data_IF_814276303258
#
_entry.id   IF_814276303258
#
_cell.length_a   1.000
_cell.length_b   1.000
_cell.length_c   1.000
_cell.angle_alpha   90.00
_cell.angle_beta   90.00
_cell.angle_gamma   90.00
#
_symmetry.space_group_name_H-M   'P 1'
#
loop_
_entity.id
_entity.type
_entity.pdbx_description
1 polymer ?
#
# COMPACT_ATOMS: atom_id res chain seq x y z
N UNK A 1 23.13 21.45 -44.38
CA UNK A 1 23.18 22.05 -42.93
C UNK A 1 21.86 21.57 -42.70
N UNK A 2 22.02 20.86 -41.18
CA UNK A 2 21.13 20.58 -40.46
C UNK A 2 21.08 21.10 -39.48
N UNK A 3 20.34 21.96 -38.70
CA UNK A 3 20.10 22.99 -37.56
C UNK A 3 20.14 22.25 -36.39
N UNK A 4 20.77 22.61 -35.35
CA UNK A 4 20.90 22.06 -34.00
C UNK A 4 20.00 22.41 -33.39
N UNK A 5 19.22 22.41 -32.63
CA UNK A 5 18.56 23.16 -31.66
C UNK A 5 18.49 22.34 -30.12
N UNK A 6 19.34 22.63 -29.09
CA UNK A 6 18.98 22.25 -27.78
C UNK A 6 17.18 21.90 -27.06
N UNK A 7 17.30 21.46 -26.25
CA UNK A 7 16.74 21.28 -25.03
C UNK A 7 17.41 21.36 -23.42
N UNK A 8 16.91 22.14 -22.72
CA UNK A 8 17.30 23.08 -21.44
C UNK A 8 17.34 21.79 -20.19
N UNK A 9 18.38 22.26 -19.50
CA UNK A 9 18.77 22.01 -17.98
C UNK A 9 17.48 22.46 -17.21
N UNK A 10 16.67 21.82 -16.22
CA UNK A 10 16.11 22.74 -15.12
C UNK A 10 16.40 21.56 -13.88
N UNK A 11 17.39 21.63 -12.54
CA UNK A 11 17.72 20.98 -11.86
C UNK A 11 16.97 21.39 -11.38
N UNK A 12 15.68 21.18 -10.52
CA UNK A 12 15.08 21.39 -9.26
C UNK A 12 15.22 20.99 -7.89
N UNK A 13 16.05 21.69 -6.95
CA UNK A 13 16.65 21.15 -5.63
C UNK A 13 15.48 21.91 -4.71
N UNK A 14 15.22 20.22 -4.12
CA UNK A 14 14.53 20.38 -2.57
C UNK A 14 14.84 20.40 -1.67
N UNK A 15 14.81 20.99 -0.94
CA UNK A 15 15.50 21.03 0.46
C UNK A 15 14.43 20.24 1.40
N UNK A 16 14.84 19.59 2.59
CA UNK A 16 13.72 19.06 3.16
C UNK A 16 14.15 19.91 5.02
N UNK A 17 12.99 20.75 5.78
CA UNK A 17 13.45 21.25 7.12
C UNK A 17 12.84 20.10 8.02
N UNK A 18 13.39 19.95 9.04
CA UNK A 18 13.16 19.55 10.34
C UNK A 18 13.36 17.94 10.65
N UNK A 19 14.20 17.97 11.45
CA UNK A 19 14.66 16.84 12.49
C UNK A 19 15.07 17.76 13.72
N UNK A 20 14.54 17.45 15.05
CA UNK A 20 14.44 17.22 16.39
C UNK A 20 14.33 16.09 17.09
N UNK A 21 15.52 16.13 17.71
CA UNK A 21 15.79 15.39 19.20
C UNK A 21 16.49 13.67 19.11
N UNK A 22 17.14 13.66 19.33
CA UNK A 22 18.58 13.75 20.54
C UNK A 22 17.88 12.36 21.32
N UNK A 23 19.28 11.89 21.85
CA UNK A 23 19.33 11.24 23.74
C UNK A 23 19.04 9.90 22.71
N UNK A 24 20.38 8.94 23.58
CA UNK A 24 21.08 9.55 24.61
C UNK A 24 21.99 8.29 25.62
N UNK A 25 22.94 7.63 25.55
CA UNK A 25 22.93 6.73 26.86
C UNK A 25 23.24 5.15 26.49
N UNK A 26 24.24 3.92 26.67
CA UNK A 26 25.39 4.08 27.06
C UNK A 26 25.31 3.13 29.09
N UNK A 27 26.30 1.99 28.65
CA UNK A 27 26.22 1.43 29.66
C UNK A 27 25.23 0.51 30.07
N UNK A 28 25.35 -0.81 30.40
CA UNK A 28 26.61 -2.27 30.90
C UNK A 28 25.93 -2.60 32.53
N UNK A 29 26.43 -3.92 32.25
CA UNK A 29 25.89 -4.74 34.27
C UNK A 29 25.71 -5.87 34.29
N UNK A 30 26.58 -6.79 34.55
CA UNK A 30 26.84 -8.40 34.41
C UNK A 30 25.38 -8.70 35.53
N UNK A 31 24.82 -9.49 35.05
CA UNK A 31 24.37 -10.37 35.92
C UNK A 31 24.79 -11.29 37.53
N UNK A 32 24.54 -11.09 38.40
CA UNK A 32 24.10 -12.67 39.63
C UNK A 32 23.89 -11.98 40.88
N UNK A 33 22.31 -12.65 40.84
CA UNK A 33 21.77 -12.63 42.40
C UNK A 33 20.76 -13.92 42.70
N UNK A 34 21.16 -14.38 43.79
CA UNK A 34 20.12 -15.70 44.27
C UNK A 34 18.96 -15.64 44.64
N UNK A 35 18.48 -16.57 45.50
CA UNK A 35 17.04 -17.03 45.35
C UNK A 35 16.61 -16.72 47.01
N UNK A 36 15.06 -17.16 46.75
CA UNK A 36 13.94 -17.05 47.60
C UNK A 36 13.22 -16.17 48.89
N UNK A 37 12.25 -16.48 49.47
CA UNK A 37 10.30 -16.20 49.17
C UNK A 37 9.72 -15.28 49.94
N UNK A 38 8.54 -14.95 49.31
CA UNK A 38 8.06 -14.21 50.06
C UNK A 38 5.92 -14.42 49.78
N UNK A 39 5.61 -14.38 50.34
CA UNK A 39 3.79 -14.82 50.03
C UNK A 39 3.23 -13.34 49.70
N UNK A 40 2.07 -13.99 48.75
CA UNK A 40 0.41 -13.55 48.79
C UNK A 40 0.43 -12.00 48.24
N UNK A 41 -0.59 -12.29 47.12
CA UNK A 41 -1.56 -11.46 46.38
C UNK A 41 -2.26 -11.70 45.48
N UNK A 42 -3.22 -12.69 45.14
CA UNK A 42 -3.81 -12.88 43.70
C UNK A 42 -4.76 -11.67 43.39
N UNK A 43 -4.06 -10.83 42.26
CA UNK A 43 -4.78 -9.99 41.42
C UNK A 43 -4.71 -11.10 39.87
N UNK A 44 -5.83 -11.19 39.76
CA UNK A 44 -6.23 -11.26 38.59
C UNK A 44 -5.85 -10.38 37.48
N UNK A 45 -5.17 -10.64 36.93
CA UNK A 45 -4.82 -10.11 36.11
C UNK A 45 -5.21 -10.44 34.44
N UNK A 46 -6.68 -10.59 33.85
CA UNK A 46 -7.12 -10.75 32.95
C UNK A 46 -6.05 -10.12 31.90
N UNK A 47 -5.03 -10.79 31.43
CA UNK A 47 -4.18 -10.67 30.23
C UNK A 47 -4.65 -10.56 28.82
N UNK A 48 -4.85 -9.56 28.23
CA UNK A 48 -5.52 -9.18 26.93
C UNK A 48 -4.28 -10.45 26.08
N UNK A 49 -4.31 -11.16 25.36
CA UNK A 49 -3.27 -11.50 24.48
C UNK A 49 -2.46 -10.92 23.83
N UNK A 50 -1.24 -11.17 24.40
CA UNK A 50 0.08 -10.25 23.60
C UNK A 50 -0.52 -9.83 22.01
N UNK A 51 -0.42 -9.21 21.53
CA UNK A 51 -0.64 -8.92 20.33
C UNK A 51 0.17 -9.02 19.75
N UNK A 52 0.05 -10.16 18.12
CA UNK A 52 1.11 -10.59 17.37
C UNK A 52 1.89 -9.87 17.01
N UNK A 53 3.10 -10.37 17.45
CA UNK A 53 4.98 -8.86 16.81
C UNK A 53 4.21 -8.40 15.11
N UNK A 54 3.98 -7.11 15.17
CA UNK A 54 4.04 -6.26 14.17
C UNK A 54 5.44 -6.50 13.01
N UNK A 55 4.82 -7.08 12.31
CA UNK A 55 6.67 -6.98 11.47
C UNK A 55 6.21 -5.75 10.15
N UNK A 56 6.90 -4.78 10.51
CA UNK A 56 6.65 -3.71 9.43
C UNK A 56 8.50 -4.34 8.51
N UNK A 57 7.86 -3.94 7.22
CA UNK A 57 8.50 -4.12 6.40
C UNK A 57 9.88 -2.66 6.55
N UNK A 58 11.44 -2.98 6.38
CA UNK A 58 12.05 -1.85 6.91
C UNK A 58 11.88 -0.84 5.06
N UNK A 59 12.10 0.21 5.14
CA UNK A 59 12.52 1.50 4.21
C UNK A 59 14.01 0.75 3.38
N UNK A 60 13.74 0.95 1.88
CA UNK A 60 14.61 1.39 1.30
C UNK A 60 16.26 2.17 1.88
N UNK A 61 17.08 1.80 2.32
CA UNK A 61 18.06 2.72 3.10
C UNK A 61 18.63 3.60 1.56
N UNK A 62 19.30 3.09 0.86
CA UNK A 62 20.22 3.79 -0.36
C UNK A 62 19.67 3.04 -1.50
N UNK A 63 20.19 3.93 -2.71
CA UNK A 63 20.63 3.72 -4.10
C UNK A 63 21.99 3.29 -4.19
N UNK A 64 22.11 2.44 -4.89
CA UNK A 64 23.36 1.53 -5.07
C UNK A 64 24.33 2.46 -6.25
N UNK A 65 25.29 2.57 -5.88
CA UNK A 65 26.22 3.21 -6.50
C UNK A 65 27.55 2.54 -7.18
N UNK A 66 27.79 1.42 -7.38
CA UNK A 66 28.82 0.73 -7.38
C UNK A 66 28.37 0.31 -9.05
N UNK A 67 29.08 0.02 -9.94
CA UNK A 67 29.09 -0.01 -11.48
C UNK A 67 28.96 0.64 -12.35
N UNK A 68 29.15 0.21 -13.70
CA UNK A 68 28.96 1.59 -15.05
C UNK A 68 27.36 1.23 -15.04
N UNK A 69 27.38 3.33 -15.10
CA UNK A 69 25.76 3.32 -15.67
C UNK A 69 25.69 2.97 -16.97
N UNK A 70 24.17 2.08 -17.52
CA UNK A 70 23.78 1.56 -18.31
C UNK A 70 22.42 2.26 -18.92
N UNK A 71 22.25 2.68 -20.01
CA UNK A 71 20.38 2.90 -20.64
C UNK A 71 19.82 1.46 -20.92
N UNK A 72 18.88 1.16 -19.51
CA UNK A 72 17.91 0.11 -20.01
C UNK A 72 16.58 0.61 -20.53
N UNK A 73 15.35 -0.36 -20.72
CA UNK A 73 14.11 -0.06 -21.34
C UNK A 73 13.56 -1.04 -20.27
N UNK A 74 12.52 -0.79 -19.90
CA UNK A 74 11.46 -1.83 -19.03
C UNK A 74 9.83 -2.09 -19.61
N UNK A 75 9.82 -2.86 -19.54
CA UNK A 75 7.94 -2.68 -20.07
C UNK A 75 7.02 -2.18 -18.46
N UNK A 76 8.07 -1.21 -18.43
CA UNK A 76 7.18 -0.23 -16.92
C UNK A 76 6.55 1.18 -17.80
N UNK A 77 5.48 0.80 -17.95
CA UNK A 77 4.87 2.29 -18.69
C UNK A 77 3.80 3.37 -17.60
N UNK A 78 4.56 4.39 -17.59
CA UNK A 78 3.98 5.87 -16.84
C UNK A 78 2.68 5.48 -16.59
N UNK A 79 1.70 5.64 -15.36
CA UNK A 79 0.37 5.84 -15.73
C UNK A 79 -0.60 7.21 -14.62
N UNK A 80 -0.88 8.08 -15.14
CA UNK A 80 -0.99 9.04 -14.07
C UNK A 80 -2.46 8.79 -13.98
N UNK A 81 -2.74 8.89 -12.13
CA UNK A 81 -4.27 8.77 -12.03
C UNK A 81 -4.76 9.73 -11.63
N UNK A 82 -5.74 10.27 -12.19
CA UNK A 82 -6.66 11.75 -11.66
C UNK A 82 -7.11 11.00 -10.50
N UNK A 83 -7.06 12.59 -9.72
CA UNK A 83 -7.87 12.81 -7.95
C UNK A 83 -9.07 12.42 -8.19
N UNK A 84 -9.28 11.77 -7.45
CA UNK A 84 -11.27 11.92 -7.06
C UNK A 84 -11.44 10.49 -6.10
N UNK A 85 -12.72 10.31 -6.11
CA UNK A 85 -13.55 9.03 -5.41
C UNK A 85 -13.61 8.15 -6.03
N UNK A 86 -13.49 7.03 -5.89
CA UNK A 86 -13.56 5.95 -6.54
C UNK A 86 -14.96 5.02 -4.97
N UNK A 87 -16.13 4.85 -6.11
CA UNK A 87 -17.08 4.13 -5.00
C UNK A 87 -16.90 2.94 -4.88
N UNK A 88 -17.32 1.92 -3.97
CA UNK A 88 -16.90 0.82 -4.49
C UNK A 88 -18.26 0.16 -3.74
N UNK A 89 -18.43 -0.80 -4.55
CA UNK A 89 -20.67 -1.43 -4.31
C UNK A 89 -19.90 -3.01 -3.98
N UNK A 90 -20.39 -3.67 -3.16
CA UNK A 90 -20.38 -5.28 -2.96
C UNK A 90 -21.52 -5.60 -3.45
N UNK A 91 -21.76 -6.85 -4.87
CA UNK A 91 -22.53 -6.69 -5.17
C UNK A 91 -22.24 -8.68 -5.38
N UNK A 92 -23.74 -9.15 -5.20
CA UNK A 92 -23.60 -10.55 -4.60
C UNK A 92 -25.03 -10.94 -6.22
N UNK A 93 -24.54 -11.83 -7.08
CA UNK A 93 -24.96 -12.43 -8.47
C UNK A 93 -25.67 -13.94 -7.71
N UNK A 94 -26.79 -14.38 -7.67
CA UNK A 94 -27.30 -15.54 -7.17
C UNK A 94 -27.74 -16.57 -9.07
N UNK A 95 -27.65 -17.39 -9.45
CA UNK A 95 -26.73 -18.21 -8.26
C UNK A 95 -25.12 -18.16 -8.41
N UNK A 96 -24.25 -18.49 -7.48
CA UNK A 96 -23.23 -17.94 -6.95
C UNK A 96 -22.34 -18.86 -7.74
N UNK A 97 -22.36 -19.61 -8.57
CA UNK A 97 -21.58 -20.87 -9.29
C UNK A 97 -21.31 -20.37 -10.61
N UNK A 98 -21.68 -19.25 -11.17
CA UNK A 98 -21.36 -19.00 -12.67
C UNK A 98 -20.15 -18.47 -12.86
N UNK A 99 -19.58 -18.72 -14.10
CA UNK A 99 -18.26 -18.38 -14.69
C UNK A 99 -18.08 -17.34 -14.68
N UNK A 100 -17.13 -16.68 -14.38
CA UNK A 100 -16.44 -14.98 -14.59
C UNK A 100 -16.85 -14.14 -15.19
N UNK A 101 -17.03 -15.05 -16.54
CA UNK A 101 -17.04 -14.17 -18.47
C UNK A 101 -18.71 -14.22 -17.95
N UNK A 102 -19.76 -14.87 -17.83
CA UNK A 102 -21.27 -14.95 -17.71
C UNK A 102 -21.11 -14.19 -16.74
N UNK A 103 -20.57 -13.33 -15.81
CA UNK A 103 -21.06 -12.85 -14.53
C UNK A 103 -20.56 -11.03 -14.59
N UNK A 104 -19.71 -10.67 -15.91
CA UNK A 104 -19.13 -9.79 -16.57
C UNK A 104 -20.34 -9.63 -17.29
N UNK A 105 -21.01 -10.34 -18.19
CA UNK A 105 -22.04 -10.14 -19.24
C UNK A 105 -23.34 -9.82 -18.48
N UNK A 106 -23.52 -10.50 -17.38
CA UNK A 106 -24.91 -9.99 -16.69
C UNK A 106 -25.06 -9.26 -16.38
N UNK A 107 -23.33 -8.31 -15.53
CA UNK A 107 -23.49 -6.54 -15.20
C UNK A 107 -23.50 -6.24 -16.42
N UNK A 108 -23.15 -6.09 -17.54
CA UNK A 108 -22.67 -5.30 -18.93
C UNK A 108 -24.63 -4.98 -19.28
N UNK A 109 -25.12 -6.39 -19.28
CA UNK A 109 -26.47 -6.34 -19.47
C UNK A 109 -27.58 -5.43 -18.66
N UNK A 110 -27.17 -5.91 -17.30
CA UNK A 110 -27.68 -4.99 -16.36
C UNK A 110 -27.58 -3.09 -16.51
N UNK A 111 -26.41 -2.94 -16.70
CA UNK A 111 -26.18 -1.57 -17.10
C UNK A 111 -26.25 -0.72 -18.21
N UNK A 112 -26.47 -1.60 -19.41
CA UNK A 112 -27.50 -1.37 -20.55
C UNK A 112 -29.06 -1.40 -20.23
N UNK A 113 -29.41 -2.07 -19.42
CA UNK A 113 -30.77 -2.19 -19.41
C UNK A 113 -31.12 -0.95 -18.45
N UNK A 114 -30.66 -0.99 -17.45
CA UNK A 114 -31.38 0.14 -15.95
C UNK A 114 -30.24 1.57 -16.61
N UNK A 115 -30.09 2.12 -17.98
CA UNK A 115 -29.20 3.03 -18.18
C UNK A 115 -29.95 4.62 -17.61
N UNK A 116 -31.17 4.45 -16.96
CA UNK A 116 -31.61 5.56 -15.94
C UNK A 116 -30.66 5.93 -14.70
N UNK A 117 -30.61 4.78 -13.98
CA UNK A 117 -29.86 4.91 -12.83
C UNK A 117 -28.45 5.00 -13.39
N UNK A 118 -27.48 4.26 -14.38
CA UNK A 118 -26.10 4.62 -14.61
C UNK A 118 -26.22 5.54 -15.17
N UNK A 119 -27.17 5.95 -16.02
CA UNK A 119 -26.41 7.23 -17.37
C UNK A 119 -25.34 7.00 -18.20
N UNK A 120 -24.73 7.94 -18.27
CA UNK A 120 -23.27 8.05 -18.62
C UNK A 120 -22.32 7.51 -18.16
N UNK A 121 -22.30 6.57 -16.85
CA UNK A 121 -21.32 6.02 -15.68
C UNK A 121 -21.03 4.60 -16.83
N UNK A 122 -19.50 4.30 -16.55
CA UNK A 122 -19.04 2.98 -17.30
C UNK A 122 -18.81 2.39 -15.90
N UNK A 123 -19.56 1.75 -15.22
CA UNK A 123 -18.94 0.81 -14.24
C UNK A 123 -17.78 0.03 -14.51
N UNK A 124 -16.91 -0.38 -13.72
CA UNK A 124 -16.01 -1.52 -13.94
C UNK A 124 -16.48 -2.58 -12.52
N UNK A 125 -16.71 -3.74 -13.03
CA UNK A 125 -16.53 -5.10 -12.32
C UNK A 125 -15.24 -6.41 -12.37
N UNK A 126 -14.60 -6.73 -11.74
CA UNK A 126 -14.18 -7.48 -11.53
C UNK A 126 -14.14 -9.16 -11.76
N UNK A 127 -15.64 -9.76 -11.63
CA UNK A 127 -16.07 -10.72 -12.17
C UNK A 127 -16.79 -11.81 -10.88
N UNK A 128 -16.65 -11.23 -9.44
CA UNK A 128 -16.82 -11.55 -8.23
C UNK A 128 -17.77 -10.70 -8.02
N UNK A 129 -17.46 -9.79 -6.74
CA UNK A 129 -18.62 -8.92 -5.80
C UNK A 129 -18.06 -7.51 -6.52
N UNK A 130 -16.85 -7.53 -6.41
CA UNK A 130 -16.41 -5.66 -6.49
C UNK A 130 -17.17 -5.03 -7.90
N UNK A 131 -17.50 -3.95 -7.74
CA UNK A 131 -18.24 -3.06 -8.97
C UNK A 131 -17.61 -1.77 -8.31
N UNK A 132 -16.82 -0.91 -9.37
CA UNK A 132 -16.57 0.47 -8.84
C UNK A 132 -17.47 1.34 -10.14
#
# INVERSE_FOLDING_TARGET
PPCQTSSPTTQTTFADPLSTGTSGGALGGTSTAVALPGAAGATLTTGTPPDPPHFQCPRRPNLGREGRPIGLKANHFQISMPRGFVHHYDVTIQPDKCPRKVNREIIETMVHAYSKIFGNLKPVFDGRNNLY
#
